data_IF_916173652797
#
_entry.id   IF_916173652797
#
_cell.length_a   1.000
_cell.length_b   1.000
_cell.length_c   1.000
_cell.angle_alpha   90.00
_cell.angle_beta   90.00
_cell.angle_gamma   90.00
#
_symmetry.space_group_name_H-M   'P 1'
#
loop_
_entity.id
_entity.type
_entity.pdbx_description
1 polymer ?
#
# COMPACT_ATOMS: atom_id res chain seq x y z
N UNK A 1 -29.13 7.90 -29.15
CA UNK A 1 -27.58 7.26 -28.26
C UNK A 1 -28.48 6.81 -26.96
N UNK A 2 -28.64 6.30 -26.30
CA UNK A 2 -29.06 5.79 -24.65
C UNK A 2 -27.58 6.24 -24.33
N UNK A 3 -27.68 7.35 -23.19
CA UNK A 3 -26.39 7.18 -22.39
C UNK A 3 -26.69 6.08 -20.82
N UNK A 4 -26.25 5.66 -21.05
CA UNK A 4 -26.28 4.86 -19.67
C UNK A 4 -26.07 5.65 -18.20
N UNK A 5 -27.32 5.84 -17.33
CA UNK A 5 -27.19 6.73 -16.23
C UNK A 5 -26.28 6.55 -15.71
N UNK A 6 -25.84 7.77 -14.93
CA UNK A 6 -24.67 7.83 -13.68
C UNK A 6 -25.35 6.89 -12.54
N UNK A 7 -24.87 6.34 -11.95
CA UNK A 7 -25.32 5.03 -10.75
C UNK A 7 -24.98 6.16 -9.30
N UNK A 8 -25.60 6.68 -8.77
CA UNK A 8 -25.34 7.51 -7.56
C UNK A 8 -25.95 6.64 -5.99
N UNK A 9 -24.88 6.40 -5.37
CA UNK A 9 -25.08 6.86 -3.97
C UNK A 9 -25.19 7.96 -3.27
N UNK A 10 -26.44 8.23 -2.25
CA UNK A 10 -26.47 9.51 -1.62
C UNK A 10 -26.04 9.06 -0.03
N UNK A 11 -26.02 9.74 0.71
CA UNK A 11 -25.47 9.43 2.33
C UNK A 11 -26.09 10.77 2.57
N UNK A 12 -26.93 10.92 3.58
CA UNK A 12 -27.66 12.07 4.22
C UNK A 12 -28.64 11.26 5.46
N UNK A 13 -28.38 12.08 6.36
CA UNK A 13 -29.21 11.73 7.62
C UNK A 13 -30.82 11.85 7.45
N UNK A 14 -30.71 13.05 7.14
CA UNK A 14 -32.28 13.92 7.07
C UNK A 14 -32.80 13.15 5.67
N UNK A 15 -34.32 12.35 6.50
CA UNK A 15 -34.42 11.83 5.51
C UNK A 15 -35.40 12.41 3.99
N UNK A 16 -35.89 13.62 4.77
CA UNK A 16 -36.33 14.68 3.87
C UNK A 16 -35.03 15.19 2.61
N UNK A 17 -34.10 15.83 3.14
CA UNK A 17 -33.40 16.19 2.44
C UNK A 17 -32.71 14.94 1.40
N UNK A 18 -32.23 14.13 1.31
CA UNK A 18 -32.13 12.39 1.44
C UNK A 18 -33.74 12.66 -0.25
N UNK A 19 -34.56 12.36 0.23
CA UNK A 19 -35.92 12.19 -0.48
C UNK A 19 -35.91 13.57 -1.70
N UNK A 20 -34.99 14.71 -1.40
CA UNK A 20 -35.38 15.70 -2.29
C UNK A 20 -34.13 15.93 -3.09
N UNK A 21 -33.03 15.25 -3.04
CA UNK A 21 -31.83 15.02 -3.62
C UNK A 21 -32.05 14.05 -4.51
N UNK A 22 -32.99 12.55 -4.24
CA UNK A 22 -33.25 11.91 -4.94
C UNK A 22 -34.18 12.12 -6.21
N UNK A 23 -35.11 13.08 -5.82
CA UNK A 23 -35.98 13.73 -6.54
C UNK A 23 -35.69 14.19 -7.88
N UNK A 24 -34.43 15.09 -7.10
CA UNK A 24 -33.58 16.14 -8.34
C UNK A 24 -32.71 15.23 -9.02
N UNK A 25 -31.82 14.52 -8.88
CA UNK A 25 -31.39 13.58 -9.82
C UNK A 25 -32.14 12.49 -10.64
N UNK A 26 -33.42 12.15 -10.34
CA UNK A 26 -34.41 11.39 -11.02
C UNK A 26 -35.50 12.11 -11.69
N UNK A 27 -35.18 13.24 -12.03
CA UNK A 27 -36.73 14.16 -12.52
C UNK A 27 -36.71 13.41 -14.08
N UNK A 28 -38.65 13.75 -14.14
CA UNK A 28 -38.51 12.33 -14.98
C UNK A 28 -38.43 13.01 -16.61
N UNK A 29 -37.99 12.27 -17.58
CA UNK A 29 -37.49 12.65 -18.74
C UNK A 29 -35.83 13.29 -19.09
N UNK A 30 -34.82 13.21 -17.87
CA UNK A 30 -33.59 13.31 -18.12
C UNK A 30 -32.51 12.33 -17.95
N UNK A 31 -33.10 10.94 -17.40
CA UNK A 31 -32.55 9.86 -17.15
C UNK A 31 -30.49 9.73 -16.97
N UNK A 32 -30.63 10.76 -16.69
CA UNK A 32 -29.12 11.05 -16.59
C UNK A 32 -28.23 10.47 -15.22
N UNK A 33 -29.20 10.75 -14.41
CA UNK A 33 -28.76 10.02 -12.82
C UNK A 33 -29.70 8.44 -12.73
N UNK A 34 -29.22 7.84 -11.95
CA UNK A 34 -29.98 6.80 -11.16
C UNK A 34 -29.57 6.35 -9.82
N UNK A 35 -30.01 6.68 -9.15
CA UNK A 35 -30.04 6.39 -7.26
C UNK A 35 -29.81 4.84 -6.89
N UNK A 36 -29.15 3.99 -6.93
CA UNK A 36 -28.75 2.74 -6.59
C UNK A 36 -28.48 2.24 -5.01
N UNK A 37 -28.27 3.33 -4.40
CA UNK A 37 -28.27 3.41 -2.96
C UNK A 37 -28.41 4.34 -2.12
N UNK A 38 -29.41 4.53 -0.48
CA UNK A 38 -29.08 5.36 0.59
C UNK A 38 -28.57 4.63 1.35
N UNK A 39 -27.86 5.62 2.33
CA UNK A 39 -26.76 5.51 3.48
C UNK A 39 -27.52 6.75 4.47
N UNK A 40 -27.90 6.25 5.49
CA UNK A 40 -28.13 7.36 7.02
C UNK A 40 -26.89 7.92 7.39
N UNK A 41 -25.93 7.58 7.20
CA UNK A 41 -24.17 7.41 7.59
C UNK A 41 -23.15 7.23 7.14
N UNK A 42 -21.72 7.70 7.36
CA UNK A 42 -21.07 7.50 6.33
C UNK A 42 -20.40 5.90 6.15
N UNK A 43 -20.63 4.95 7.57
CA UNK A 43 -20.16 3.37 7.54
C UNK A 43 -21.12 2.56 6.44
N UNK A 44 -21.90 3.23 6.56
CA UNK A 44 -23.34 2.54 5.08
C UNK A 44 -22.60 2.93 3.84
N UNK A 45 -22.63 4.30 3.86
CA UNK A 45 -22.28 5.37 2.55
C UNK A 45 -21.08 4.22 2.14
N UNK A 46 -19.63 3.97 2.89
CA UNK A 46 -18.71 3.47 2.54
C UNK A 46 -18.62 1.83 1.85
N UNK A 47 -19.67 1.36 3.01
CA UNK A 47 -20.04 0.02 2.65
C UNK A 47 -20.72 -0.14 1.24
N UNK A 48 -21.89 0.98 0.72
CA UNK A 48 -22.40 0.61 -0.61
C UNK A 48 -21.16 0.90 -1.43
N UNK A 49 -20.70 2.40 -1.10
CA UNK A 49 -19.38 2.87 -2.24
C UNK A 49 -18.67 1.40 -2.65
N UNK A 50 -18.39 0.25 -1.50
CA UNK A 50 -17.53 -0.66 -1.89
C UNK A 50 -18.49 -1.96 -2.60
N UNK A 51 -19.67 -2.19 -2.64
CA UNK A 51 -20.55 -2.92 -2.70
C UNK A 51 -20.97 -2.77 -3.93
N UNK A 52 -21.48 -1.63 -4.52
CA UNK A 52 -22.23 -1.44 -5.77
C UNK A 52 -21.75 -0.42 -6.73
N UNK A 53 -20.47 -0.21 -6.37
CA UNK A 53 -19.59 0.91 -7.13
C UNK A 53 -19.96 1.86 -8.30
N UNK A 54 -20.68 2.81 -7.05
CA UNK A 54 -21.16 3.92 -7.92
C UNK A 54 -19.87 4.54 -8.95
N UNK A 55 -20.93 5.26 -10.00
CA UNK A 55 -20.33 6.19 -10.36
C UNK A 55 -20.08 7.84 -9.57
N UNK A 56 -20.84 7.97 -8.65
CA UNK A 56 -21.22 8.71 -7.52
C UNK A 56 -21.17 8.68 -6.26
N UNK A 57 -20.82 9.32 -5.37
CA UNK A 57 -21.34 9.60 -4.10
C UNK A 57 -21.53 11.39 -3.61
N UNK A 58 -23.06 11.42 -3.48
CA UNK A 58 -23.15 12.44 -2.48
C UNK A 58 -23.43 12.43 -1.10
N UNK A 59 -22.50 13.27 -0.33
CA UNK A 59 -22.39 12.83 1.19
C UNK A 59 -22.58 14.24 1.69
N UNK A 60 -23.20 14.13 2.76
CA UNK A 60 -23.39 15.42 3.77
C UNK A 60 -22.32 14.52 4.95
N UNK A 61 -21.80 16.06 5.41
CA UNK A 61 -20.98 16.38 6.45
C UNK A 61 -21.49 15.66 7.81
N UNK A 62 -22.07 15.93 8.13
CA UNK A 62 -22.37 15.61 9.72
C UNK A 62 -23.99 14.23 9.50
N UNK A 63 -23.12 13.39 9.82
CA UNK A 63 -23.82 12.15 9.87
C UNK A 63 -23.31 11.47 11.06
N UNK A 64 -24.43 10.61 11.74
CA UNK A 64 -24.02 9.71 12.96
C UNK A 64 -22.85 8.40 12.35
N UNK A 65 -22.45 7.82 13.38
CA UNK A 65 -21.66 6.68 13.63
C UNK A 65 -20.31 7.16 13.03
N UNK A 66 -20.09 7.37 11.27
CA UNK A 66 -18.94 7.91 10.79
C UNK A 66 -19.59 9.18 10.00
N UNK A 67 -18.40 10.20 9.85
CA UNK A 67 -19.07 11.39 9.75
C UNK A 67 -18.59 11.68 8.00
N UNK A 68 -19.54 12.40 7.47
CA UNK A 68 -19.02 12.41 6.09
C UNK A 68 -17.74 12.54 5.17
N UNK A 69 -16.55 13.30 6.28
CA UNK A 69 -15.40 13.96 6.16
C UNK A 69 -14.11 12.48 6.02
N UNK A 70 -14.93 11.78 6.92
CA UNK A 70 -14.01 10.60 7.55
C UNK A 70 -14.75 9.75 6.11
N UNK A 71 -15.65 9.61 6.04
CA UNK A 71 -16.01 8.07 4.97
C UNK A 71 -15.25 8.62 3.67
N UNK A 72 -15.71 9.52 3.14
CA UNK A 72 -15.04 10.86 1.94
C UNK A 72 -13.72 10.20 1.94
N UNK A 73 -12.76 10.42 2.79
CA UNK A 73 -11.48 9.78 3.18
C UNK A 73 -11.14 8.28 2.78
N UNK A 74 -12.14 7.41 3.31
CA UNK A 74 -11.41 5.94 3.06
C UNK A 74 -12.42 5.67 1.79
N UNK A 75 -13.58 6.39 0.87
CA UNK A 75 -13.85 6.37 -0.56
C UNK A 75 -12.76 6.53 -1.98
N UNK A 76 -12.06 8.01 -1.43
CA UNK A 76 -11.19 8.82 -2.05
C UNK A 76 -10.02 7.60 -2.03
N UNK A 77 -9.53 6.87 -0.92
CA UNK A 77 -8.14 6.19 -0.53
C UNK A 77 -8.41 4.93 -1.17
N UNK A 78 -9.43 4.15 -1.16
CA UNK A 78 -9.91 2.90 -1.76
C UNK A 78 -10.19 3.48 -3.41
N UNK A 79 -10.19 4.80 -3.62
CA UNK A 79 -10.78 4.71 -5.06
C UNK A 79 -12.23 4.59 -5.49
N UNK A 80 -13.24 4.04 -4.55
CA UNK A 80 -14.39 3.76 -4.98
C UNK A 80 -15.27 4.35 -5.56
N UNK A 81 -15.41 6.02 -5.57
CA UNK A 81 -15.71 6.61 -6.43
C UNK A 81 -15.36 7.92 -6.29
N UNK A 82 -15.95 9.24 -7.50
CA UNK A 82 -15.69 10.48 -6.78
C UNK A 82 -16.77 11.02 -5.61
N UNK A 83 -16.32 11.75 -4.78
CA UNK A 83 -17.24 12.41 -3.45
C UNK A 83 -17.54 13.58 -4.29
N UNK A 84 -18.68 14.20 -3.97
CA UNK A 84 -19.31 15.44 -3.40
C UNK A 84 -20.18 15.86 -2.43
N UNK A 85 -19.19 16.34 -1.68
CA UNK A 85 -19.53 17.08 -0.05
C UNK A 85 -20.75 17.96 -0.12
N UNK A 86 -22.04 18.03 0.78
CA UNK A 86 -22.84 18.83 1.07
C UNK A 86 -22.61 18.84 2.76
N UNK A 87 -22.91 20.50 2.59
CA UNK A 87 -22.39 21.20 4.00
C UNK A 87 -23.29 22.49 4.26
N UNK A 88 -23.88 22.36 6.06
CA UNK A 88 -24.76 23.59 6.05
C UNK A 88 -23.71 24.92 6.46
N UNK A 89 -21.98 24.43 6.24
CA UNK A 89 -21.49 25.47 6.41
C UNK A 89 -20.43 25.79 5.60
N UNK A 90 -20.39 27.56 5.57
CA UNK A 90 -18.89 27.89 4.59
C UNK A 90 -18.14 28.12 5.24
N UNK A 91 -17.64 27.83 6.18
CA UNK A 91 -16.11 27.58 7.29
C UNK A 91 -15.31 26.81 6.33
N UNK A 92 -13.90 28.28 5.85
CA UNK A 92 -13.05 27.84 5.23
C UNK A 92 -12.26 25.78 5.59
N UNK A 93 -11.98 25.87 6.84
CA UNK A 93 -12.03 24.74 7.59
C UNK A 93 -12.09 23.67 7.39
N UNK A 94 -13.76 23.43 6.88
CA UNK A 94 -14.30 22.46 6.33
C UNK A 94 -13.94 22.02 5.37
N UNK A 95 -13.90 23.20 4.36
CA UNK A 95 -13.63 22.61 2.92
C UNK A 95 -12.25 22.57 2.47
N UNK A 96 -11.40 23.55 3.22
CA UNK A 96 -9.65 22.45 2.99
C UNK A 96 -10.07 21.06 3.79
N UNK A 97 -10.48 20.53 4.58
CA UNK A 97 -10.88 19.20 5.47
C UNK A 97 -11.57 18.41 4.36
N UNK A 98 -12.58 19.02 3.62
CA UNK A 98 -13.44 17.77 2.49
C UNK A 98 -12.13 18.00 1.71
N UNK A 99 -11.27 19.12 0.99
CA UNK A 99 -10.66 18.65 -0.01
C UNK A 99 -9.27 17.87 0.12
N UNK A 100 -8.66 17.87 1.95
CA UNK A 100 -7.71 16.91 2.28
C UNK A 100 -7.98 15.22 2.56
N UNK A 101 -9.24 15.21 2.51
CA UNK A 101 -9.82 14.06 2.42
C UNK A 101 -9.96 13.19 1.07
N UNK A 102 -10.13 14.05 0.27
CA UNK A 102 -10.26 13.66 -1.56
C UNK A 102 -11.71 13.72 -2.18
N UNK A 103 -12.19 14.78 -1.23
CA UNK A 103 -13.42 15.17 -1.82
C UNK A 103 -13.16 16.29 -3.16
N UNK A 104 -13.97 15.82 -4.03
CA UNK A 104 -13.87 16.83 -5.56
C UNK A 104 -14.82 17.23 -6.15
N UNK A 105 -15.99 17.76 -5.05
CA UNK A 105 -16.42 18.92 -5.10
C UNK A 105 -16.81 19.19 -3.71
N UNK A 106 -17.83 20.26 -3.49
CA UNK A 106 -18.71 20.37 -2.13
C UNK A 106 -19.58 21.80 -2.68
N UNK A 107 -20.77 21.56 -1.70
CA UNK A 107 -21.86 22.69 -1.94
C UNK A 107 -22.34 22.71 -0.67
N UNK A 108 -21.98 24.25 -0.43
CA UNK A 108 -23.37 24.78 0.40
C UNK A 108 -25.02 24.40 0.55
N UNK A 109 -25.53 23.76 1.64
CA UNK A 109 -26.77 24.08 1.95
C UNK A 109 -27.50 25.19 2.39
N UNK A 110 -28.31 25.47 1.96
CA UNK A 110 -29.13 25.24 0.92
C UNK A 110 -28.89 24.98 -0.78
N UNK A 111 -28.87 24.13 -1.60
CA UNK A 111 -28.69 24.65 -2.90
C UNK A 111 -29.71 24.03 -3.60
N UNK A 112 -29.68 24.03 -4.96
CA UNK A 112 -30.84 24.15 -5.95
C UNK A 112 -30.19 22.95 -7.25
N UNK A 113 -31.04 22.39 -7.66
CA UNK A 113 -30.76 21.50 -8.95
C UNK A 113 -29.45 22.13 -9.84
N UNK A 114 -29.92 23.14 -9.99
CA UNK A 114 -28.89 24.39 -10.93
C UNK A 114 -27.21 24.06 -10.47
N UNK A 115 -26.93 23.92 -9.38
CA UNK A 115 -25.99 24.12 -8.41
C UNK A 115 -25.25 22.49 -8.50
N UNK A 116 -26.26 21.36 -8.26
CA UNK A 116 -25.89 20.39 -7.99
C UNK A 116 -24.97 20.00 -9.25
N UNK A 117 -25.95 20.08 -10.20
CA UNK A 117 -25.69 19.49 -11.47
C UNK A 117 -24.06 19.91 -12.08
N UNK A 118 -24.05 21.17 -11.95
CA UNK A 118 -22.63 21.26 -12.31
C UNK A 118 -21.49 20.85 -11.37
N UNK A 119 -21.66 20.50 -10.15
CA UNK A 119 -20.94 19.94 -9.07
C UNK A 119 -20.39 18.63 -8.97
N UNK A 120 -21.50 17.74 -9.87
CA UNK A 120 -21.70 16.80 -10.04
C UNK A 120 -20.93 16.44 -11.15
N UNK A 121 -20.67 17.05 -11.95
CA UNK A 121 -20.03 17.26 -13.41
C UNK A 121 -18.45 17.43 -13.53
N UNK A 122 -18.06 18.29 -12.52
CA UNK A 122 -16.07 19.04 -12.09
C UNK A 122 -16.17 17.41 -11.39
N UNK A 123 -17.18 16.91 -10.53
CA UNK A 123 -16.16 16.00 -9.13
C UNK A 123 -16.34 14.44 -10.49
N UNK A 124 -17.09 14.38 -10.89
CA UNK A 124 -16.66 13.12 -11.95
C UNK A 124 -15.42 13.39 -13.12
N UNK A 125 -15.77 14.82 -13.44
CA UNK A 125 -14.08 14.92 -14.55
C UNK A 125 -13.39 15.27 -13.88
N UNK A 126 -12.48 15.27 -12.56
CA UNK A 126 -11.69 15.99 -11.39
C UNK A 126 -10.76 14.20 -11.40
N UNK A 127 -12.20 13.37 -10.96
CA UNK A 127 -11.68 12.08 -10.66
C UNK A 127 -11.31 11.45 -11.34
N UNK A 128 -12.20 11.37 -12.50
CA UNK A 128 -11.46 10.91 -13.99
C UNK A 128 -9.82 11.13 -14.29
N UNK A 129 -9.60 12.53 -14.37
CA UNK A 129 -8.74 13.42 -14.62
C UNK A 129 -7.46 12.59 -13.83
N UNK A 130 -7.39 12.65 -12.55
CA UNK A 130 -6.64 11.87 -11.19
C UNK A 130 -7.01 10.79 -11.24
N UNK A 131 -7.60 10.14 -11.87
CA UNK A 131 -7.49 8.19 -11.77
C UNK A 131 -6.38 7.99 -12.99
N UNK A 132 -6.78 9.03 -14.27
CA UNK A 132 -5.92 8.37 -15.16
C UNK A 132 -4.39 8.34 -15.20
N UNK A 133 -4.33 9.86 -14.56
CA UNK A 133 -2.82 10.46 -14.29
C UNK A 133 -1.83 9.26 -13.14
N UNK A 134 -2.60 8.74 -12.43
CA UNK A 134 -2.37 7.96 -11.44
C UNK A 134 -2.01 6.71 -12.02
N UNK A 135 -2.40 6.11 -12.77
CA UNK A 135 -2.61 5.02 -13.76
C UNK A 135 -0.98 4.96 -14.39
N UNK A 136 -1.32 6.48 -15.18
CA UNK A 136 0.08 6.29 -15.72
C UNK A 136 1.31 6.15 -15.44
N UNK A 137 1.53 7.40 -13.98
CA UNK A 137 2.23 6.95 -12.77
C UNK A 137 2.39 5.86 -12.14
N UNK A 138 1.29 4.72 -12.02
CA UNK A 138 1.34 2.95 -11.95
C UNK A 138 2.44 2.76 -12.56
N UNK A 139 1.96 2.52 -14.15
CA UNK A 139 2.64 2.27 -15.78
C UNK A 139 4.19 2.76 -15.52
N UNK A 140 4.52 3.84 -15.39
CA UNK A 140 5.80 4.10 -15.12
C UNK A 140 6.55 4.13 -14.21
N UNK A 141 6.15 3.74 -13.17
CA UNK A 141 6.84 2.92 -12.22
C UNK A 141 7.32 1.19 -12.18
N UNK A 142 5.98 1.10 -13.03
CA UNK A 142 6.31 -0.72 -13.29
C UNK A 142 7.15 -1.38 -14.46
N UNK A 143 7.01 0.11 -15.10
CA UNK A 143 8.19 -0.06 -16.27
C UNK A 143 9.86 -0.07 -15.95
N UNK A 144 9.74 1.01 -14.88
CA UNK A 144 10.99 1.58 -14.65
C UNK A 144 11.85 0.21 -13.63
N UNK A 145 10.69 -0.39 -12.56
CA UNK A 145 11.01 -1.65 -11.84
C UNK A 145 11.77 -2.66 -12.99
N UNK A 146 10.94 -3.14 -14.12
CA UNK A 146 11.19 -3.96 -14.65
C UNK A 146 12.50 -3.53 -15.36
N UNK A 147 12.57 -2.27 -15.90
CA UNK A 147 14.07 -2.15 -16.21
C UNK A 147 15.67 -2.30 -15.82
N UNK A 148 15.23 -2.25 -14.26
CA UNK A 148 16.14 -2.31 -13.14
C UNK A 148 16.62 -3.63 -12.61
N UNK A 149 15.21 -4.53 -12.68
CA UNK A 149 15.84 -5.91 -12.79
C UNK A 149 16.00 -6.14 -14.06
N UNK A 150 16.23 -6.22 -15.52
CA UNK A 150 16.44 -6.83 -15.96
C UNK A 150 17.68 -6.19 -16.62
N UNK A 151 18.11 -5.14 -15.99
CA UNK A 151 19.93 -4.75 -16.46
C UNK A 151 21.07 -5.70 -14.97
N UNK A 152 19.54 -5.15 -13.87
CA UNK A 152 20.70 -6.44 -12.69
C UNK A 152 21.03 -8.08 -13.63
N UNK A 153 19.38 -8.59 -13.93
CA UNK A 153 19.84 -9.81 -14.24
C UNK A 153 20.84 -9.76 -15.40
N UNK A 154 21.11 -8.77 -16.49
CA UNK A 154 21.93 -8.98 -17.23
C UNK A 154 23.26 -9.31 -16.71
N UNK A 155 23.53 -8.05 -16.05
CA UNK A 155 24.98 -8.48 -15.06
C UNK A 155 25.42 -9.64 -14.74
N UNK A 156 24.09 -10.07 -14.09
CA UNK A 156 24.42 -11.75 -13.29
C UNK A 156 24.81 -13.15 -14.25
N UNK A 157 24.06 -12.61 -15.78
CA UNK A 157 24.23 -13.78 -16.44
C UNK A 157 25.87 -12.95 -17.33
N UNK A 158 26.08 -11.95 -17.41
CA UNK A 158 27.87 -11.47 -17.83
C UNK A 158 28.48 -12.44 -16.92
N UNK A 159 28.81 -11.97 -15.47
CA UNK A 159 29.33 -12.42 -14.58
C UNK A 159 29.05 -14.48 -14.29
N UNK A 160 28.15 -14.42 -14.17
CA UNK A 160 28.42 -16.14 -14.54
C UNK A 160 28.07 -17.39 -15.34
N UNK A 161 27.82 -16.30 -16.58
CA UNK A 161 27.89 -17.01 -17.79
C UNK A 161 28.73 -17.07 -18.89
N UNK A 162 29.62 -15.75 -18.41
CA UNK A 162 30.36 -14.71 -19.38
C UNK A 162 29.64 -14.17 -20.99
N UNK A 163 28.46 -14.08 -20.38
CA UNK A 163 27.47 -13.09 -21.55
C UNK A 163 28.07 -11.58 -22.00
N UNK A 164 28.30 -11.58 -23.57
CA UNK A 164 27.89 -10.36 -23.72
C UNK A 164 26.14 -9.40 -23.42
N UNK A 165 26.44 -8.14 -22.77
CA UNK A 165 25.23 -7.84 -22.74
C UNK A 165 23.70 -7.90 -23.78
N UNK A 166 24.23 -7.60 -25.10
CA UNK A 166 23.19 -8.04 -25.80
C UNK A 166 22.94 -9.31 -26.03
N UNK A 167 23.90 -10.48 -25.65
CA UNK A 167 23.77 -12.08 -25.89
C UNK A 167 22.79 -12.16 -24.52
N UNK A 168 23.09 -11.66 -23.05
CA UNK A 168 22.06 -11.74 -22.15
C UNK A 168 20.76 -11.02 -22.36
N UNK A 169 20.47 -10.05 -23.04
CA UNK A 169 19.01 -9.34 -23.22
C UNK A 169 18.55 -10.71 -24.36
N UNK A 170 19.29 -11.19 -25.38
CA UNK A 170 18.36 -12.07 -26.03
C UNK A 170 17.80 -13.18 -25.45
N UNK A 171 19.08 -14.09 -24.59
CA UNK A 171 18.81 -15.20 -24.18
C UNK A 171 17.20 -14.58 -22.38
N UNK A 172 17.31 -13.79 -22.30
CA UNK A 172 16.17 -13.50 -21.45
C UNK A 172 14.95 -13.20 -21.70
N UNK A 173 15.10 -12.43 -23.52
CA UNK A 173 13.65 -12.52 -24.20
C UNK A 173 13.38 -14.02 -24.71
N UNK A 174 14.46 -14.57 -25.36
CA UNK A 174 13.95 -16.13 -25.58
C UNK A 174 13.59 -17.12 -24.53
N UNK A 175 13.95 -16.90 -23.51
CA UNK A 175 13.75 -17.97 -22.52
C UNK A 175 12.58 -17.73 -21.68
N UNK A 176 12.08 -16.08 -21.73
CA UNK A 176 10.96 -15.55 -20.99
C UNK A 176 9.78 -16.27 -22.22
N UNK A 177 10.02 -15.96 -23.34
CA UNK A 177 8.65 -16.74 -24.07
C UNK A 177 8.74 -18.27 -24.51
N UNK A 178 9.90 -18.79 -24.08
CA UNK A 178 9.76 -19.89 -24.17
C UNK A 178 9.14 -20.73 -22.84
N UNK A 179 8.97 -19.97 -21.79
CA UNK A 179 8.35 -20.27 -20.64
C UNK A 179 7.27 -19.38 -20.22
N UNK A 180 6.96 -18.89 -21.37
CA UNK A 180 5.36 -18.16 -21.30
C UNK A 180 5.74 -17.01 -20.00
N UNK A 181 6.62 -16.67 -19.83
CA UNK A 181 6.48 -15.37 -18.48
C UNK A 181 6.92 -14.08 -18.77
N UNK A 182 6.83 -13.44 -17.97
CA UNK A 182 7.27 -12.07 -18.75
C UNK A 182 8.82 -11.79 -18.42
N UNK A 183 9.54 -10.98 -18.68
CA UNK A 183 10.70 -11.04 -18.85
C UNK A 183 11.15 -10.47 -17.21
N UNK A 184 9.89 -9.84 -16.49
CA UNK A 184 10.33 -8.89 -15.24
C UNK A 184 10.27 -10.29 -14.40
N UNK A 185 9.49 -11.16 -14.63
CA UNK A 185 9.55 -12.16 -13.55
C UNK A 185 10.55 -13.34 -13.93
N UNK A 186 11.18 -13.59 -15.05
CA UNK A 186 12.46 -14.21 -15.36
C UNK A 186 13.57 -13.50 -15.01
N UNK A 187 14.02 -12.34 -14.99
CA UNK A 187 15.06 -11.33 -14.46
C UNK A 187 14.84 -11.48 -13.00
N UNK A 188 13.82 -12.05 -12.31
CA UNK A 188 13.87 -12.04 -10.88
C UNK A 188 14.12 -13.05 -10.17
N UNK A 189 13.56 -14.54 -11.39
CA UNK A 189 14.13 -15.74 -10.88
C UNK A 189 15.62 -15.54 -10.73
N UNK A 190 16.30 -15.11 -11.84
CA UNK A 190 17.65 -15.48 -11.88
C UNK A 190 18.37 -14.44 -10.73
N UNK A 191 17.74 -13.23 -10.05
CA UNK A 191 18.39 -12.76 -9.63
C UNK A 191 17.79 -13.53 -7.66
N UNK A 192 17.23 -13.85 -7.79
CA UNK A 192 16.77 -14.82 -6.61
C UNK A 192 17.75 -16.03 -6.24
N UNK A 193 17.68 -16.88 -7.84
CA UNK A 193 18.52 -17.97 -7.54
C UNK A 193 20.57 -17.49 -7.68
N UNK A 194 21.03 -16.57 -7.87
CA UNK A 194 21.79 -16.10 -7.74
C UNK A 194 22.01 -15.51 -6.36
N UNK A 195 21.14 -15.07 -5.25
CA UNK A 195 21.13 -14.85 -4.06
C UNK A 195 21.40 -16.02 -2.99
N UNK A 196 20.58 -17.16 -3.62
CA UNK A 196 20.37 -18.62 -2.61
C UNK A 196 22.03 -19.04 -2.71
N UNK A 197 23.17 -18.75 -3.87
CA UNK A 197 24.14 -19.62 -4.42
C UNK A 197 25.08 -18.47 -3.12
N UNK A 198 24.80 -17.42 -3.43
CA UNK A 198 25.82 -16.88 -2.63
C UNK A 198 25.28 -17.06 -0.97
N UNK A 199 24.41 -17.08 -0.48
CA UNK A 199 23.92 -17.26 0.46
C UNK A 199 24.63 -18.95 0.91
N UNK A 200 24.33 -19.67 0.26
CA UNK A 200 24.77 -21.34 0.76
C UNK A 200 26.15 -21.21 0.35
N UNK A 201 27.04 -20.55 -0.26
CA UNK A 201 28.65 -20.18 -0.67
C UNK A 201 29.20 -18.99 1.25
N UNK A 202 28.48 -18.62 1.46
CA UNK A 202 28.63 -18.00 2.28
C UNK A 202 28.55 -19.17 4.00
N UNK A 203 27.96 -19.77 3.91
CA UNK A 203 27.68 -20.33 4.87
C UNK A 203 28.14 -22.19 4.65
N UNK A 204 28.54 -22.17 3.51
CA UNK A 204 29.99 -22.94 3.33
C UNK A 204 31.23 -23.07 4.17
N UNK A 205 31.63 -21.39 3.90
CA UNK A 205 32.73 -20.50 4.04
C UNK A 205 32.94 -20.68 5.55
N UNK A 206 31.87 -20.13 6.48
CA UNK A 206 31.33 -20.15 7.97
C UNK A 206 31.79 -21.17 8.46
N UNK A 207 31.03 -22.12 8.25
CA UNK A 207 31.04 -23.97 8.75
C UNK A 207 32.80 -24.09 8.40
N UNK A 208 33.31 -23.78 7.28
CA UNK A 208 34.71 -24.41 7.00
C UNK A 208 35.67 -23.83 8.46
N UNK A 209 35.20 -22.39 8.20
CA UNK A 209 35.90 -21.42 9.41
C UNK A 209 36.08 -22.00 10.90
N UNK A 210 34.52 -22.62 11.49
CA UNK A 210 34.74 -23.07 12.71
C UNK A 210 34.99 -24.13 12.66
N UNK A 211 35.84 -24.79 11.70
CA UNK A 211 35.94 -26.04 11.73
C UNK A 211 37.38 -25.74 12.07
N UNK A 212 37.99 -25.06 11.55
CA UNK A 212 39.75 -24.89 11.32
C UNK A 212 39.95 -24.32 12.69
N UNK A 213 38.80 -23.62 13.12
CA UNK A 213 39.53 -22.86 14.78
C UNK A 213 39.35 -24.01 15.93
N UNK A 214 38.41 -25.30 15.83
CA UNK A 214 38.26 -26.03 16.47
C UNK A 214 39.74 -26.82 16.22
N UNK A 215 40.02 -27.02 15.63
CA UNK A 215 41.00 -28.37 15.43
C UNK A 215 42.38 -27.17 15.52
N UNK A 216 42.59 -26.04 15.74
CA UNK A 216 43.72 -25.53 16.17
C UNK A 216 43.45 -25.00 17.78
N UNK A 217 42.97 -25.37 18.57
CA UNK A 217 42.48 -25.14 19.97
C UNK A 217 42.97 -27.24 20.63
N UNK A 218 42.69 -27.92 19.65
CA UNK A 218 42.89 -29.57 20.22
C UNK A 218 44.31 -29.93 20.33
N UNK A 219 45.07 -28.93 19.99
CA UNK A 219 46.81 -29.30 19.66
C UNK A 219 47.43 -28.77 20.89
N UNK A 220 46.63 -27.76 21.46
CA UNK A 220 47.69 -26.81 22.75
C UNK A 220 47.31 -27.64 24.44
N UNK A 221 47.07 -29.04 24.45
CA UNK A 221 46.29 -29.62 25.55
C UNK A 221 47.24 -30.66 25.69
N UNK A 222 48.69 -30.82 25.34
CA UNK A 222 49.25 -32.24 25.78
C UNK A 222 50.32 -31.68 26.51
N UNK A 223 50.72 -31.09 27.86
CA UNK A 223 52.27 -31.61 28.05
C UNK A 223 51.78 -30.76 29.16
N UNK A 224 51.56 -31.35 30.53
CA UNK A 224 52.47 -30.85 31.86
C UNK A 224 51.77 -31.70 32.74
N UNK A 225 51.92 -32.95 33.31
CA UNK A 225 52.22 -33.78 34.36
C UNK A 225 52.40 -32.76 35.89
N UNK A 226 51.51 -33.41 36.66
CA UNK A 226 51.64 -32.93 37.76
C UNK A 226 52.45 -33.63 39.01
N UNK A 227 53.60 -32.82 39.41
CA UNK A 227 53.98 -33.76 40.90
C UNK A 227 53.64 -33.03 42.36
N UNK A 228 53.31 -34.04 43.13
CA UNK A 228 52.87 -33.70 44.43
C UNK A 228 53.24 -33.07 45.33
N UNK A 229 51.93 -32.53 46.47
CA UNK A 229 52.10 -31.75 47.31
C UNK A 229 53.11 -31.91 48.45
N UNK A 230 53.30 -31.02 49.42
CA UNK A 230 53.59 -30.65 50.65
C UNK A 230 52.37 -29.51 51.68
N UNK A 231 52.47 -30.05 52.80
CA UNK A 231 51.62 -29.84 54.04
C UNK A 231 52.47 -28.20 54.30
N UNK A 232 51.38 -27.66 54.84
CA UNK A 232 51.70 -26.86 56.01
C UNK A 232 50.94 -25.54 56.09
N UNK A 233 50.44 -25.18 57.09
CA UNK A 233 49.97 -24.70 57.90
C UNK A 233 49.28 -23.51 58.39
N UNK A 234 48.23 -23.52 59.48
CA UNK A 234 47.88 -22.12 59.93
C UNK A 234 47.55 -20.87 60.15
N UNK A 235 46.38 -20.48 60.48
CA UNK A 235 46.18 -19.06 60.70
C UNK A 235 45.07 -18.34 60.18
N UNK A 236 43.86 -18.51 61.20
CA UNK A 236 43.36 -17.26 61.66
C UNK A 236 43.17 -16.02 61.47
N UNK A 237 41.71 -15.33 60.64
CA UNK A 237 41.50 -14.36 61.52
C UNK A 237 39.74 -13.77 60.93
N UNK A 238 38.53 -14.63 61.45
CA UNK A 238 37.76 -13.39 61.35
C UNK A 238 37.74 -12.49 62.36
N UNK A 239 36.82 -11.13 62.21
CA UNK A 239 35.72 -10.51 60.91
C UNK A 239 35.92 -9.28 61.06
N UNK A 240 34.51 -9.11 60.46
CA UNK A 240 33.52 -7.54 60.82
C UNK A 240 33.51 -6.55 59.69
N UNK A 241 32.63 -6.29 59.07
CA UNK A 241 31.48 -5.70 60.12
C UNK A 241 30.59 -4.99 58.81
N UNK A 242 29.59 -5.07 58.28
CA UNK A 242 28.45 -3.49 58.68
C UNK A 242 28.47 -2.29 58.14
N UNK A 243 27.60 -2.61 57.12
CA UNK A 243 26.17 -1.58 57.18
C UNK A 243 26.01 -0.27 56.07
N UNK A 244 25.67 0.20 55.67
CA UNK A 244 24.85 0.77 55.15
C UNK A 244 25.03 2.05 53.96
N UNK A 245 24.31 2.88 53.63
CA UNK A 245 23.38 2.82 53.07
C UNK A 245 22.74 3.04 51.72
#
# INVERSE_FOLDING_TARGET
>A
MSLTPYRVVIAEDEALIRLDLKEMLEEPGENAYVVVGEASDGDTAVRLAAELQPDLVIMDVKMPVLDGISAAEQISARRLAPVVILTAFSQRDLVQRASSAGAMAYLVKPFTKAELIPAIEIAVSRFAEVTALQTEVGDLRERLATRKLLDRAKGVLQTTRGMTEPDAFRWIQKTSMDRRMTMGALAQEILDAQAAEQAGSAQAAGSAQAAGTAQAAGTAQRGEEPRPADQDDAGSHQPGGATTS
#
